data_IF_262407980719
#
_entry.id   IF_262407980719
#
_cell.length_a   1.000
_cell.length_b   1.000
_cell.length_c   1.000
_cell.angle_alpha   90.00
_cell.angle_beta   90.00
_cell.angle_gamma   90.00
#
_symmetry.space_group_name_H-M   'P 1'
#
loop_
_entity.id
_entity.type
_entity.pdbx_description
1 polymer ?
#
# COMPACT_ATOMS: atom_id res chain seq x y z
N UNK A 1 19.71 18.30 -3.74
CA UNK A 1 19.07 16.63 -4.96
C UNK A 1 18.15 16.42 -5.00
N UNK A 2 17.83 15.39 -6.27
CA UNK A 2 16.53 15.43 -6.54
C UNK A 2 16.31 14.06 -6.47
N UNK A 3 15.34 14.27 -5.45
CA UNK A 3 14.27 12.82 -5.11
C UNK A 3 13.20 12.64 -6.17
N UNK A 4 13.11 11.30 -6.84
CA UNK A 4 11.94 10.62 -7.72
C UNK A 4 10.49 10.31 -6.67
N UNK A 5 9.73 11.03 -7.04
CA UNK A 5 8.59 10.36 -6.82
C UNK A 5 8.39 8.94 -6.14
N UNK A 6 7.41 8.47 -5.03
CA UNK A 6 7.63 7.36 -4.78
C UNK A 6 6.95 6.61 -5.72
N UNK A 7 5.93 7.20 -6.64
CA UNK A 7 5.05 6.37 -8.10
C UNK A 7 6.56 5.62 -8.91
N UNK A 8 7.64 6.41 -9.14
CA UNK A 8 8.37 6.41 -9.99
C UNK A 8 9.45 5.43 -9.64
N UNK A 9 9.22 4.95 -8.09
CA UNK A 9 10.22 4.37 -7.15
C UNK A 9 9.58 2.80 -6.96
N UNK A 10 7.98 2.72 -7.35
CA UNK A 10 6.80 1.80 -7.32
C UNK A 10 7.79 0.51 -7.52
N UNK A 11 7.75 -1.01 -7.29
CA UNK A 11 7.99 -2.30 -7.65
C UNK A 11 6.64 -3.01 -7.23
N UNK A 12 6.37 -4.31 -8.03
CA UNK A 12 5.20 -4.62 -8.27
C UNK A 12 5.52 -6.00 -7.14
N UNK A 13 6.70 -6.10 -6.69
CA UNK A 13 6.77 -7.35 -5.65
C UNK A 13 7.13 -6.90 -4.29
N UNK A 14 7.01 -5.35 -4.21
CA UNK A 14 7.06 -4.77 -2.54
C UNK A 14 5.89 -4.89 -2.04
N UNK A 15 6.07 -5.70 -0.64
CA UNK A 15 4.97 -6.00 0.39
C UNK A 15 4.86 -5.02 0.61
N UNK A 16 3.52 -4.83 1.31
CA UNK A 16 2.95 -4.24 2.03
C UNK A 16 3.50 -4.35 3.51
N UNK A 17 3.10 -3.28 4.28
CA UNK A 17 3.75 -2.80 5.86
C UNK A 17 2.88 -4.64 6.48
N UNK A 18 3.91 -5.06 7.49
CA UNK A 18 3.19 -5.85 8.44
C UNK A 18 2.62 -5.45 9.62
N UNK A 19 0.95 -5.45 9.54
CA UNK A 19 -0.45 -5.03 9.98
C UNK A 19 0.03 -6.47 11.22
N UNK A 20 -0.10 -5.72 12.30
CA UNK A 20 -0.35 -6.72 13.93
C UNK A 20 -1.99 -7.54 13.43
N UNK A 21 -1.61 -8.52 13.85
CA UNK A 21 -3.01 -9.54 13.98
C UNK A 21 -4.09 -8.65 13.97
N UNK A 22 -5.37 -9.00 13.41
CA UNK A 22 -6.56 -8.06 13.76
C UNK A 22 -7.08 -8.54 15.08
N UNK A 23 -7.14 -9.53 15.60
CA UNK A 23 -8.33 -10.11 16.70
C UNK A 23 -9.19 -10.69 16.55
N UNK A 24 -10.08 -10.34 15.09
CA UNK A 24 -11.31 -10.75 14.29
C UNK A 24 -10.87 -11.31 13.15
N UNK A 25 -11.94 -12.41 12.90
CA UNK A 25 -11.72 -13.17 11.55
C UNK A 25 -12.47 -12.44 10.39
N UNK A 26 -10.95 -12.51 9.43
CA UNK A 26 -10.82 -12.23 8.21
C UNK A 26 -11.97 -12.48 7.56
N UNK A 27 -12.58 -11.08 6.79
CA UNK A 27 -13.44 -11.30 5.69
C UNK A 27 -13.23 -10.64 4.43
N UNK A 28 -13.32 -11.35 3.20
CA UNK A 28 -13.52 -10.69 2.20
C UNK A 28 -14.06 -9.24 2.02
N UNK A 29 -13.71 -8.36 1.46
CA UNK A 29 -14.49 -6.98 1.48
C UNK A 29 -16.11 -7.30 0.51
N UNK A 30 -16.04 -8.66 -0.33
CA UNK A 30 -16.93 -9.02 -0.55
C UNK A 30 -18.10 -9.54 0.32
N UNK A 31 -18.32 -10.06 1.35
CA UNK A 31 -18.88 -10.72 2.22
C UNK A 31 -19.45 -9.64 2.85
N UNK A 32 -18.93 -8.11 3.50
CA UNK A 32 -19.54 -7.83 4.05
C UNK A 32 -20.11 -6.34 3.43
N UNK A 33 -19.11 -6.12 2.00
CA UNK A 33 -20.17 -4.61 1.61
C UNK A 33 -20.86 -5.17 0.24
N UNK A 34 -22.01 -4.12 -0.44
CA UNK A 34 -22.81 -4.64 -1.04
C UNK A 34 -22.10 -4.32 -2.78
N UNK A 35 -22.20 -5.36 -3.64
CA UNK A 35 -21.54 -5.11 -4.64
C UNK A 35 -21.41 -3.44 -5.40
N UNK A 36 -22.19 -3.45 -5.60
CA UNK A 36 -22.06 -1.59 -6.29
C UNK A 36 -21.60 -0.97 -5.34
N UNK A 37 -20.90 -0.86 -4.17
CA UNK A 37 -19.85 -0.57 -3.10
C UNK A 37 -18.55 -0.67 -3.45
N UNK A 38 -18.14 -1.93 -3.94
CA UNK A 38 -17.31 -2.46 -4.14
C UNK A 38 -16.01 -2.04 -5.24
N UNK A 39 -14.61 -1.94 -5.13
CA UNK A 39 -14.38 -0.79 -6.27
C UNK A 39 -13.86 -2.26 -7.26
N UNK A 40 -13.83 -1.73 -8.56
CA UNK A 40 -13.81 -2.62 -9.48
C UNK A 40 -12.20 -2.85 -10.35
N UNK A 41 -11.40 -1.66 -9.68
CA UNK A 41 -9.94 -1.51 -9.84
C UNK A 41 -9.12 -1.56 -8.99
N UNK A 42 -8.20 -1.96 -8.77
CA UNK A 42 -7.10 -1.73 -7.74
C UNK A 42 -6.57 -0.26 -7.66
N UNK A 43 -6.65 0.08 -6.53
CA UNK A 43 -6.04 1.49 -6.93
C UNK A 43 -4.47 1.72 -6.55
N UNK A 44 -3.95 2.89 -7.25
CA UNK A 44 -2.53 2.85 -8.41
C UNK A 44 -1.78 3.41 -7.09
N UNK A 45 -1.79 2.71 -6.13
CA UNK A 45 -0.86 3.23 -5.00
C UNK A 45 0.92 2.91 -5.66
N UNK A 46 1.96 3.27 -5.22
CA UNK A 46 3.06 2.85 -5.06
C UNK A 46 3.44 1.72 -4.11
N UNK A 47 4.30 1.06 -4.23
CA UNK A 47 4.81 0.03 -3.55
C UNK A 47 5.98 0.23 -3.14
N UNK A 48 6.45 0.50 -2.23
CA UNK A 48 8.12 0.45 -1.93
C UNK A 48 7.68 -0.37 -0.27
N UNK A 49 8.96 -1.29 0.25
CA UNK A 49 9.75 -1.51 0.81
C UNK A 49 9.26 -0.53 2.21
N UNK A 50 9.30 -0.84 3.50
CA UNK A 50 9.28 -0.25 4.70
C UNK A 50 10.65 0.43 4.95
N UNK A 51 12.22 0.06 4.59
CA UNK A 51 12.70 0.39 5.06
C UNK A 51 12.99 1.85 2.99
N UNK A 52 12.83 1.16 2.28
CA UNK A 52 12.40 2.27 1.01
C UNK A 52 11.51 3.60 1.08
N UNK A 53 10.66 3.41 2.39
CA UNK A 53 9.66 4.51 2.37
C UNK A 53 10.41 5.57 3.46
N UNK A 54 10.97 4.71 4.48
CA UNK A 54 11.89 5.81 5.57
C UNK A 54 13.12 6.59 4.76
N UNK A 55 13.87 6.00 3.87
CA UNK A 55 14.50 6.69 2.98
C UNK A 55 13.97 7.79 2.36
N UNK A 56 13.08 7.40 1.80
CA UNK A 56 12.09 8.49 0.81
C UNK A 56 12.19 9.34 1.91
N UNK A 57 11.09 9.43 2.42
CA UNK A 57 10.70 11.15 3.27
C UNK A 57 12.42 11.33 4.19
N UNK A 58 13.47 10.16 4.50
CA UNK A 58 13.77 11.35 5.09
C UNK A 58 14.99 12.46 4.07
N UNK A 59 14.62 11.94 2.96
CA UNK A 59 15.35 13.03 1.83
C UNK A 59 14.50 14.00 1.52
N UNK A 60 13.19 13.79 1.85
CA UNK A 60 12.86 14.70 1.26
C UNK A 60 12.45 15.89 2.33
N UNK A 61 12.59 15.97 3.39
CA UNK A 61 13.12 16.60 4.88
C UNK A 61 14.45 17.63 4.73
#
# INVERSE_FOLDING_TARGET
>A
MTELLSFEKSRPNAHGPRLPDAEVDARAAADVLPADQLRVKPPGLPRLSEPEIMRHYSRLA
#
